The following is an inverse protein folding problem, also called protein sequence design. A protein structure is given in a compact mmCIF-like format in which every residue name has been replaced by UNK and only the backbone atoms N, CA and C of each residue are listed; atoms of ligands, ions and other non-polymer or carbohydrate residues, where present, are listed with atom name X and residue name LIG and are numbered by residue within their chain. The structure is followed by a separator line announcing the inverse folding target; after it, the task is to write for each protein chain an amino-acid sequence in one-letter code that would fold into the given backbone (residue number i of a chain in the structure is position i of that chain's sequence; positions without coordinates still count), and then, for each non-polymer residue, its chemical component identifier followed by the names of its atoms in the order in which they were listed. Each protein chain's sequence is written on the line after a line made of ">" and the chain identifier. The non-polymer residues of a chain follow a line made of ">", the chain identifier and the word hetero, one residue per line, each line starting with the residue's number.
data_IF_384628545170
#
_entry.id   IF_384628545170
#
_cell.length_a   1.000
_cell.length_b   1.000
_cell.length_c   1.000
_cell.angle_alpha   90.00
_cell.angle_beta   90.00
_cell.angle_gamma   90.00
#
_symmetry.space_group_name_H-M   'P 1'
#
loop_
_entity.id
_entity.type
_entity.pdbx_description
1 polymer ?
#
# COMPACT_ATOMS: atom_id res chain seq x y z
N UNK A 1 2.69 1.20 29.63
CA UNK A 1 4.48 0.58 29.29
C UNK A 1 5.12 1.80 28.89
N UNK A 2 6.06 1.86 29.34
CA UNK A 2 7.17 3.18 28.41
C UNK A 2 7.94 2.58 27.40
N UNK A 3 8.15 3.70 26.54
CA UNK A 3 9.31 3.39 25.47
C UNK A 3 10.59 3.05 25.53
N UNK A 4 10.49 2.93 26.72
CA UNK A 4 12.43 2.28 26.77
C UNK A 4 12.89 1.05 27.16
N UNK A 5 11.67 -0.12 27.07
CA UNK A 5 12.01 -1.66 26.56
C UNK A 5 12.33 -2.22 25.61
N UNK A 6 12.19 -1.09 24.84
CA UNK A 6 12.76 -1.66 22.86
C UNK A 6 13.69 -1.38 22.55
N UNK A 7 14.87 -1.27 23.63
CA UNK A 7 15.93 -1.65 23.48
C UNK A 7 16.14 -3.45 23.22
N UNK A 8 15.83 -3.81 22.02
CA UNK A 8 15.44 -5.55 21.88
C UNK A 8 16.57 -5.11 20.91
N UNK A 9 17.73 -6.20 20.90
CA UNK A 9 18.92 -6.36 20.17
C UNK A 9 18.12 -7.18 18.98
N UNK A 10 18.40 -6.17 17.78
CA UNK A 10 17.98 -7.04 16.63
C UNK A 10 18.41 -7.91 15.96
N UNK A 11 17.87 -9.49 15.30
CA UNK A 11 18.35 -10.34 14.94
C UNK A 11 18.99 -10.11 13.12
N UNK A 12 17.86 -9.89 12.42
CA UNK A 12 18.24 -9.24 11.38
C UNK A 12 17.26 -8.17 10.50
N UNK A 13 17.94 -7.61 10.09
CA UNK A 13 17.11 -6.32 9.18
C UNK A 13 17.27 -6.13 8.12
N UNK A 14 16.44 -6.29 7.15
CA UNK A 14 16.43 -6.28 5.66
C UNK A 14 15.32 -5.50 5.25
N UNK A 15 16.04 -4.60 4.28
CA UNK A 15 15.37 -3.36 3.32
C UNK A 15 15.73 -3.39 2.20
N UNK A 16 14.98 -3.44 1.32
CA UNK A 16 14.77 -3.49 -0.35
C UNK A 16 13.73 -2.26 -0.57
N UNK A 17 14.16 -1.78 -1.48
CA UNK A 17 13.46 -0.84 -2.50
C UNK A 17 13.47 -1.17 -3.89
N UNK A 18 12.06 -1.57 -4.56
CA UNK A 18 11.75 -1.96 -5.87
C UNK A 18 11.49 -0.63 -6.65
N UNK A 19 11.25 -0.38 -7.84
CA UNK A 19 10.66 0.74 -8.72
C UNK A 19 10.00 0.46 -10.20
N UNK A 20 8.86 0.09 -10.25
CA UNK A 20 7.89 -0.09 -11.28
C UNK A 20 7.77 1.07 -12.18
N UNK A 21 7.90 1.68 -13.13
CA UNK A 21 7.25 2.30 -14.02
C UNK A 21 6.40 1.89 -15.04
N UNK A 22 5.21 2.92 -14.80
CA UNK A 22 3.52 2.25 -14.99
C UNK A 22 3.11 3.37 -16.30
N UNK A 23 2.52 2.74 -17.51
CA UNK A 23 1.91 3.54 -18.53
C UNK A 23 0.31 2.95 -18.83
N UNK A 24 -0.48 4.04 -18.61
CA UNK A 24 -1.68 3.63 -18.98
C UNK A 24 -2.13 2.98 -20.58
N UNK A 25 -2.80 2.21 -20.37
CA UNK A 25 -3.34 1.79 -22.29
C UNK A 25 -4.29 2.69 -22.06
N UNK A 26 -5.35 3.28 -21.39
CA UNK A 26 -5.90 4.38 -21.46
C UNK A 26 -5.40 6.09 -22.40
N UNK A 27 -4.21 6.06 -22.10
CA UNK A 27 -3.47 7.07 -22.27
C UNK A 27 -2.41 6.87 -22.58
N UNK A 28 -2.27 6.32 -23.88
CA UNK A 28 -0.45 6.11 -24.30
C UNK A 28 0.53 7.00 -24.80
N UNK A 29 -0.24 8.33 -24.71
CA UNK A 29 0.51 9.20 -25.74
C UNK A 29 0.95 10.30 -24.22
N UNK A 30 0.25 9.86 -23.24
CA UNK A 30 0.63 10.10 -21.99
C UNK A 30 2.75 9.64 -21.33
N UNK A 31 3.05 10.80 -20.83
CA UNK A 31 4.45 10.02 -20.54
C UNK A 31 4.82 8.92 -19.32
N UNK A 32 5.06 8.05 -19.19
CA UNK A 32 5.52 7.25 -17.63
C UNK A 32 5.32 7.93 -16.39
N UNK A 33 4.89 6.62 -15.39
CA UNK A 33 5.65 7.72 -14.20
C UNK A 33 5.74 6.49 -13.36
N UNK A 34 6.06 6.64 -11.95
CA UNK A 34 6.99 5.41 -11.24
C UNK A 34 6.65 5.45 -10.22
N UNK A 35 6.34 4.19 -9.80
CA UNK A 35 5.76 3.65 -8.85
C UNK A 35 6.99 2.69 -7.44
N UNK A 36 7.35 3.65 -6.45
CA UNK A 36 8.94 3.34 -5.38
C UNK A 36 8.24 2.42 -3.82
N UNK A 37 8.65 1.64 -3.81
CA UNK A 37 8.11 0.84 -2.59
C UNK A 37 9.70 0.21 -1.85
N UNK A 38 9.48 1.41 -1.07
CA UNK A 38 10.66 0.58 0.14
C UNK A 38 10.28 0.03 1.40
N UNK A 39 10.40 -0.66 1.59
CA UNK A 39 10.53 -1.90 2.07
C UNK A 39 12.02 -2.08 3.34
N UNK A 40 10.97 -2.33 4.67
CA UNK A 40 12.00 -2.70 5.84
C UNK A 40 11.50 -4.00 6.57
N UNK A 41 12.13 -4.84 7.03
CA UNK A 41 11.72 -6.28 7.34
C UNK A 41 12.25 -6.15 8.64
N UNK A 42 12.66 -6.22 9.91
CA UNK A 42 12.89 -6.13 10.82
C UNK A 42 12.41 -7.56 11.44
N UNK A 43 13.49 -8.53 12.17
CA UNK A 43 13.10 -9.70 13.17
C UNK A 43 14.19 -9.00 13.79
N UNK A 44 13.49 -9.44 15.55
CA UNK A 44 13.46 -8.87 16.58
C UNK A 44 14.16 -10.28 17.09
N UNK A 45 15.15 -10.20 18.64
CA UNK A 45 16.39 -11.87 18.72
C UNK A 45 15.43 -12.42 19.49
N UNK A 46 13.69 -12.65 20.17
CA UNK A 46 13.11 -12.86 20.23
C UNK A 46 12.38 -14.25 19.74
N UNK A 47 12.76 -14.31 18.08
CA UNK A 47 12.27 -14.75 16.70
C UNK A 47 10.63 -15.35 16.65
N UNK A 48 10.01 -14.27 18.00
CA UNK A 48 8.52 -13.88 17.96
C UNK A 48 8.06 -12.59 17.47
N UNK A 49 9.32 -11.92 17.71
CA UNK A 49 8.38 -10.55 16.92
C UNK A 49 9.30 -9.97 15.80
N UNK A 50 8.57 -9.56 14.98
CA UNK A 50 8.86 -9.52 13.39
C UNK A 50 8.77 -7.85 13.30
N UNK A 51 8.73 -7.03 12.12
CA UNK A 51 8.09 -5.61 11.80
C UNK A 51 8.21 -5.88 10.08
N UNK A 52 7.09 -5.61 9.76
CA UNK A 52 7.53 -5.44 8.15
C UNK A 52 7.12 -3.69 8.32
N UNK A 53 7.70 -2.74 7.54
CA UNK A 53 7.21 -1.88 7.02
C UNK A 53 7.29 -1.96 5.49
N UNK A 54 6.50 -0.83 5.10
CA UNK A 54 6.62 -0.47 3.38
C UNK A 54 5.87 0.41 2.85
N UNK A 55 7.11 2.08 2.50
CA UNK A 55 6.24 3.21 1.98
C UNK A 55 6.08 2.88 0.88
N UNK A 56 5.28 3.26 -0.07
CA UNK A 56 4.84 3.35 -1.46
C UNK A 56 4.90 4.67 -2.05
N UNK A 57 5.39 5.07 -2.69
CA UNK A 57 5.55 6.48 -3.36
C UNK A 57 5.12 6.32 -4.97
N UNK A 58 4.49 6.99 -5.14
CA UNK A 58 3.86 7.44 -6.30
C UNK A 58 4.64 8.60 -6.94
N UNK A 59 5.44 8.75 -7.97
CA UNK A 59 6.87 9.75 -8.51
C UNK A 59 5.53 9.92 -9.56
N UNK A 60 4.77 10.77 -10.23
CA UNK A 60 4.18 11.25 -11.36
C UNK A 60 4.37 12.79 -12.05
N UNK A 61 5.33 12.63 -12.87
CA UNK A 61 5.41 14.04 -13.55
C UNK A 61 4.49 14.44 -15.27
N UNK A 62 3.46 14.60 -14.29
CA UNK A 62 2.73 15.39 -14.93
C UNK A 62 2.38 16.29 -15.61
N UNK A 63 2.38 16.55 -17.21
CA UNK A 63 2.13 17.51 -18.11
C UNK A 63 0.46 17.35 -17.99
N UNK A 64 -0.40 18.39 -17.60
CA UNK A 64 -2.01 17.86 -17.55
C UNK A 64 -2.63 18.22 -18.43
N UNK A 65 -2.94 17.02 -18.45
CA UNK A 65 -4.42 16.28 -19.15
C UNK A 65 -5.42 16.83 -19.11
N UNK A 66 -5.36 17.95 -19.71
CA UNK A 66 -6.45 19.06 -19.69
C UNK A 66 -6.16 20.55 -18.54
N UNK A 67 -6.32 21.92 -19.09
CA UNK A 67 -5.66 23.05 -18.68
C UNK A 67 -5.37 22.63 -17.55
N UNK A 68 -4.19 24.12 -17.14
CA UNK A 68 -3.87 24.45 -15.83
C UNK A 68 -3.85 23.46 -14.48
N UNK A 69 -2.46 22.82 -14.37
CA UNK A 69 -2.09 22.79 -13.03
C UNK A 69 -1.01 21.68 -12.72
N UNK A 70 0.46 22.08 -12.73
CA UNK A 70 1.66 21.38 -12.74
C UNK A 70 1.23 20.82 -10.76
N UNK A 71 0.08 19.57 -10.92
CA UNK A 71 0.27 19.40 -9.33
C UNK A 71 1.38 17.96 -9.45
N UNK A 72 2.61 18.55 -8.84
CA UNK A 72 3.60 17.58 -8.23
C UNK A 72 2.70 16.88 -7.05
N UNK A 73 1.90 15.76 -7.36
CA UNK A 73 1.67 15.09 -6.03
C UNK A 73 2.86 14.47 -5.06
N UNK A 74 3.17 15.30 -4.12
CA UNK A 74 4.65 15.00 -3.15
C UNK A 74 4.43 13.68 -1.89
N UNK A 75 2.75 13.83 -2.14
CA UNK A 75 2.50 12.61 -1.02
C UNK A 75 2.55 10.99 -1.26
N UNK A 76 3.70 10.70 -0.43
CA UNK A 76 3.98 9.35 -0.03
C UNK A 76 2.71 9.08 0.26
N UNK A 77 2.24 7.21 -0.20
CA UNK A 77 1.45 6.71 -0.09
C UNK A 77 2.07 5.53 1.48
N UNK A 78 1.81 5.92 2.32
CA UNK A 78 2.35 4.98 3.80
C UNK A 78 1.57 3.49 4.03
N UNK A 79 1.72 2.49 3.41
CA UNK A 79 1.19 1.14 3.76
C UNK A 79 2.53 0.89 4.80
N UNK A 80 2.15 1.18 6.33
CA UNK A 80 2.98 0.77 7.75
C UNK A 80 2.42 -0.46 7.88
N UNK A 81 3.23 -1.49 8.31
CA UNK A 81 2.82 -3.52 8.93
C UNK A 81 3.70 -3.32 10.00
N UNK A 82 2.86 -2.89 11.09
CA UNK A 82 3.57 -3.18 12.52
C UNK A 82 3.37 -4.51 12.91
N UNK A 83 4.32 -5.64 12.94
CA UNK A 83 4.25 -7.08 13.38
C UNK A 83 4.48 -6.79 14.73
N UNK A 84 3.52 -7.31 15.60
CA UNK A 84 3.55 -7.61 17.48
C UNK A 84 2.83 -8.47 17.53
N UNK A 85 3.38 -8.55 19.19
CA UNK A 85 2.23 -9.54 19.90
C UNK A 85 0.60 -9.38 19.72
N UNK A 86 0.03 -9.24 18.59
CA UNK A 86 -1.02 -9.00 17.92
C UNK A 86 -1.33 -9.82 16.90
N UNK A 87 -2.31 -10.06 17.35
CA UNK A 87 -3.03 -11.22 15.73
C UNK A 87 -2.94 -10.10 14.46
N UNK A 88 -3.29 -8.62 14.51
CA UNK A 88 -3.46 -7.53 13.87
C UNK A 88 -2.49 -6.66 13.24
N UNK A 89 -2.32 -6.48 12.37
CA UNK A 89 -1.37 -5.87 11.53
C UNK A 89 -2.38 -4.51 10.67
N UNK A 90 -1.48 -2.96 11.58
CA UNK A 90 -2.37 -2.46 10.74
C UNK A 90 -1.84 -2.01 9.13
N UNK A 91 -2.80 -1.08 8.50
CA UNK A 91 -2.82 -0.29 7.75
C UNK A 91 -3.09 1.21 7.05
N UNK A 92 -2.45 2.04 6.74
CA UNK A 92 -3.08 3.32 6.58
C UNK A 92 -3.63 3.17 5.06
N UNK A 93 -5.11 3.84 5.27
CA UNK A 93 -5.67 3.94 3.62
C UNK A 93 -4.69 5.49 3.12
N UNK A 94 -5.01 5.21 1.48
CA UNK A 94 -3.97 6.00 0.73
C UNK A 94 -5.04 6.72 -0.87
N UNK A 95 -4.98 8.17 -0.58
CA UNK A 95 -5.22 8.59 -1.59
C UNK A 95 -4.65 8.92 -2.78
N UNK A 96 -5.15 8.81 -4.10
CA UNK A 96 -4.20 8.78 -5.37
C UNK A 96 -4.89 10.67 -5.77
N UNK A 97 -3.52 11.21 -6.40
CA UNK A 97 -4.43 12.07 -7.33
C UNK A 97 -5.13 11.54 -8.13
N UNK A 98 -6.09 13.25 -8.88
CA UNK A 98 -7.23 12.70 -9.86
C UNK A 98 -7.19 12.04 -10.78
N UNK A 99 -6.12 12.62 -11.49
CA UNK A 99 -5.79 11.94 -12.97
C UNK A 99 -4.95 10.38 -13.15
N UNK A 100 -4.59 9.61 -11.37
CA UNK A 100 -4.33 8.70 -11.02
C UNK A 100 -5.72 7.59 -11.10
N UNK A 101 -6.55 8.23 -10.18
CA UNK A 101 -7.63 7.65 -10.21
C UNK A 101 -8.23 6.76 -11.17
N UNK A 102 -9.29 5.94 -11.15
CA UNK A 102 -9.83 4.60 -12.09
C UNK A 102 -9.29 4.16 -13.40
N UNK A 103 -7.60 4.01 -13.84
CA UNK A 103 -6.88 4.04 -14.35
C UNK A 103 -6.22 2.59 -13.81
N UNK A 104 -6.13 1.97 -12.41
CA UNK A 104 -5.61 0.64 -11.92
C UNK A 104 -4.71 0.97 -11.51
N UNK A 105 -4.28 2.35 -11.27
CA UNK A 105 -2.99 2.47 -10.53
C UNK A 105 -3.13 1.48 -8.81
N UNK A 106 -4.21 2.24 -8.16
CA UNK A 106 -4.71 1.80 -6.51
C UNK A 106 -4.68 0.22 -6.80
N UNK A 107 -5.40 -0.60 -7.52
CA UNK A 107 -5.12 -1.93 -7.66
C UNK A 107 -4.26 -2.48 -7.84
N UNK A 108 -2.82 -1.63 -8.50
CA UNK A 108 -1.71 -2.34 -8.74
C UNK A 108 -1.02 -2.16 -7.28
N UNK A 109 -1.71 -0.76 -6.29
CA UNK A 109 -0.64 -0.67 -5.04
C UNK A 109 -1.34 -1.79 -4.36
N UNK A 110 -2.38 -2.06 -4.30
CA UNK A 110 -2.51 -3.18 -3.37
C UNK A 110 -2.42 -4.30 -3.50
N UNK A 111 -2.35 -4.51 -5.13
CA UNK A 111 -1.67 -6.27 -5.08
C UNK A 111 -0.09 -6.01 -4.87
N UNK A 112 0.60 -5.04 -5.35
CA UNK A 112 2.00 -4.81 -5.03
C UNK A 112 2.34 -4.79 -3.30
N UNK A 113 1.66 -4.30 -2.51
CA UNK A 113 1.68 -4.26 -1.18
C UNK A 113 1.37 -6.07 -0.67
N UNK A 114 0.26 -6.40 -1.01
CA UNK A 114 -0.06 -7.86 -1.33
C UNK A 114 0.98 -8.52 -1.53
N UNK A 115 1.46 -8.39 -2.84
CA UNK A 115 2.73 -9.30 -3.18
C UNK A 115 3.99 -9.18 -1.88
N UNK A 116 4.50 -8.28 -1.37
CA UNK A 116 5.30 -8.17 -0.73
C UNK A 116 4.86 -7.95 0.96
N UNK A 117 3.71 -8.32 1.29
CA UNK A 117 3.18 -8.86 2.63
C UNK A 117 4.35 -9.91 2.49
N UNK A 118 4.47 -10.26 4.07
CA UNK A 118 5.28 -11.17 4.62
C UNK A 118 4.04 -12.63 4.64
N UNK A 119 4.69 -13.69 4.84
CA UNK A 119 3.79 -15.03 4.51
C UNK A 119 3.24 -15.31 5.78
N UNK A 120 3.21 -14.95 6.96
CA UNK A 120 2.66 -15.26 8.06
C UNK A 120 0.92 -14.66 7.95
N UNK A 121 1.52 -13.45 7.54
CA UNK A 121 -0.72 -12.20 7.15
C UNK A 121 -1.29 -12.85 6.10
N UNK A 122 -0.28 -13.04 4.47
CA UNK A 122 -0.98 -13.88 3.58
C UNK A 122 -1.75 -15.42 3.86
N UNK A 123 -0.91 -15.95 5.12
CA UNK A 123 -1.60 -17.41 5.45
C UNK A 123 -2.99 -17.28 6.02
N UNK A 124 -3.17 -15.73 6.28
CA UNK A 124 -4.24 -16.00 7.21
C UNK A 124 -4.21 -15.93 8.67
N UNK A 125 -2.80 -16.20 8.90
CA UNK A 125 -2.55 -16.11 10.76
C UNK A 125 -2.66 -14.88 11.41
N UNK A 126 -2.54 -14.19 10.96
CA UNK A 126 -2.63 -12.68 11.33
C UNK A 126 -3.81 -11.85 10.13
N UNK A 127 -4.69 -10.81 11.05
CA UNK A 127 -5.43 -10.14 10.27
C UNK A 127 -4.94 -8.78 10.26
N UNK A 128 -5.39 -8.27 9.10
CA UNK A 128 -5.19 -6.81 8.49
C UNK A 128 -6.09 -5.37 8.94
N UNK A 129 -6.14 -4.68 9.24
CA UNK A 129 -7.05 -3.61 10.13
C UNK A 129 -6.57 -2.23 9.41
N UNK A 130 -7.84 -1.53 9.14
CA UNK A 130 -7.10 -0.09 9.09
C UNK A 130 -8.48 1.24 8.90
N UNK A 131 -8.16 2.38 9.09
CA UNK A 131 -9.24 3.32 9.03
C UNK A 131 -9.33 3.99 7.32
N UNK A 132 -10.12 4.22 7.70
CA UNK A 132 -11.03 5.37 5.72
C UNK A 132 -11.01 6.34 6.33
N UNK A 133 -10.23 7.63 5.64
CA UNK A 133 -10.56 8.88 5.81
C UNK A 133 -11.79 8.91 5.46
N UNK A 134 -11.84 10.59 5.90
CA UNK A 134 -13.31 10.81 6.08
C UNK A 134 -14.36 11.06 4.51
N UNK A 135 -15.72 11.37 4.70
CA UNK A 135 -16.33 11.36 3.91
C UNK A 135 -16.41 11.91 2.27
N UNK A 136 -15.42 13.11 2.37
CA UNK A 136 -15.25 13.94 1.17
C UNK A 136 -14.68 13.11 0.20
N UNK A 137 -13.57 12.10 0.85
CA UNK A 137 -12.31 11.53 -0.13
C UNK A 137 -12.97 10.08 0.10
N UNK A 138 -14.36 9.47 0.65
CA UNK A 138 -14.67 8.91 0.66
C UNK A 138 -15.15 8.30 -0.91
N UNK A 139 -14.68 7.42 -2.00
CA UNK A 139 -15.71 6.90 -2.97
C UNK A 139 -15.58 5.84 -3.17
N UNK A 140 -17.40 5.23 -4.03
CA UNK A 140 -17.10 3.91 -4.50
C UNK A 140 -16.48 3.26 -5.16
N UNK A 141 -15.25 3.89 -5.67
CA UNK A 141 -13.88 2.88 -6.23
C UNK A 141 -12.81 2.64 -5.28
N UNK A 142 -12.86 3.51 -3.98
CA UNK A 142 -11.66 3.14 -3.38
C UNK A 142 -12.63 2.36 -2.21
N UNK A 143 -14.14 2.24 -2.18
CA UNK A 143 -14.31 1.37 -0.94
C UNK A 143 -14.37 -0.06 -1.78
N UNK A 144 -14.86 -0.38 -2.84
CA UNK A 144 -14.64 -1.19 -3.53
C UNK A 144 -13.29 -1.84 -3.62
N UNK A 145 -12.25 -1.07 -3.83
CA UNK A 145 -10.90 -1.84 -3.49
C UNK A 145 -10.93 -2.30 -1.95
N UNK A 146 -11.11 -1.91 -0.80
CA UNK A 146 -11.15 -2.37 0.40
C UNK A 146 -12.16 -3.15 0.20
N UNK A 147 -12.94 -3.56 0.26
CA UNK A 147 -13.65 -4.59 0.12
C UNK A 147 -13.48 -5.48 -1.07
N UNK A 148 -12.55 -5.90 -1.86
CA UNK A 148 -12.20 -6.58 -2.41
C UNK A 148 -10.80 -7.27 -1.82
N UNK A 149 -10.54 -6.35 -0.67
CA UNK A 149 -8.98 -6.50 -0.34
C UNK A 149 -9.23 -7.39 1.27
N UNK A 150 -10.50 -7.51 1.91
CA UNK A 150 -10.51 -7.77 3.11
C UNK A 150 -12.20 -8.87 2.86
N UNK A 151 -12.66 -8.56 1.93
CA UNK A 151 -14.39 -9.23 2.06
C UNK A 151 -14.76 -8.13 2.71
N UNK A 152 -16.38 -7.74 1.60
CA UNK A 152 -17.13 -6.60 1.98
C UNK A 152 -18.03 -6.57 3.49
N UNK A 153 -18.12 -7.71 3.91
CA UNK A 153 -18.68 -7.74 5.36
C UNK A 153 -17.80 -7.37 6.41
N UNK A 154 -15.97 -6.83 5.66
CA UNK A 154 -14.77 -6.51 6.86
C UNK A 154 -14.76 -5.45 6.33
N UNK A 155 -15.93 -4.41 6.08
CA UNK A 155 -15.74 -2.89 5.56
C UNK A 155 -16.56 -2.43 6.60
N UNK A 156 -17.06 -1.34 7.20
CA UNK A 156 -17.86 -0.32 7.84
C UNK A 156 -17.46 0.62 8.11
N UNK A 157 -18.67 1.61 8.30
CA UNK A 157 -18.58 2.66 7.60
C UNK A 157 -19.57 3.36 8.61
N UNK A 158 -19.01 4.25 9.41
CA UNK A 158 -20.30 5.69 9.93
C UNK A 158 -20.55 6.61 10.14
N UNK A 159 -21.44 7.27 10.38
CA UNK A 159 -22.57 8.00 9.68
C UNK A 159 -21.82 9.56 9.18
N UNK A 160 -20.67 9.56 9.64
CA UNK A 160 -19.73 10.69 9.34
C UNK A 160 -19.10 10.42 7.52
N UNK A 161 -19.05 8.77 7.07
CA UNK A 161 -19.09 8.32 5.87
C UNK A 161 -17.10 8.10 6.55
N UNK A 162 -16.64 8.44 7.50
CA UNK A 162 -15.70 7.46 7.75
C UNK A 162 -15.72 6.01 7.98
N UNK A 163 -14.70 5.32 7.77
CA UNK A 163 -14.77 3.43 7.73
C UNK A 163 -13.67 3.11 8.68
N UNK A 164 -14.19 1.78 8.54
CA UNK A 164 -12.68 1.14 8.95
C UNK A 164 -12.55 -0.18 8.20
N UNK A 165 -11.69 -1.05 8.24
CA UNK A 165 -11.75 -2.27 8.06
C UNK A 165 -10.75 -2.94 9.01
N UNK A 166 -11.53 -4.53 8.74
CA UNK A 166 -10.58 -5.50 9.28
C UNK A 166 -10.77 -7.03 9.25
N UNK A 167 -10.07 -7.74 8.85
CA UNK A 167 -9.81 -9.00 7.92
C UNK A 167 -8.62 -9.61 7.82
N UNK A 168 -9.07 -10.47 6.81
CA UNK A 168 -7.98 -11.47 6.17
C UNK A 168 -7.73 -10.35 5.03
N UNK A 169 -6.02 -10.37 5.08
CA UNK A 169 -5.60 -9.57 3.73
C UNK A 169 -6.06 -10.66 2.52
N UNK A 170 -6.69 -10.53 1.17
CA UNK A 170 -7.24 -10.97 0.35
C UNK A 170 -6.18 -10.71 -1.09
N UNK A 171 -6.15 -12.00 -1.83
CA UNK A 171 -5.22 -11.11 -3.15
C UNK A 171 -6.03 -10.54 -3.85
N UNK A 172 -6.13 -9.09 -4.12
CA UNK A 172 -6.60 -8.22 -4.72
C UNK A 172 -6.86 -8.51 -6.27
N UNK A 173 -6.04 -9.33 -7.26
CA UNK A 173 -6.01 -9.92 -8.36
C UNK A 173 -5.31 -8.75 -9.01
N UNK A 174 -5.39 -9.47 -10.58
CA UNK A 174 -4.51 -8.86 -11.14
C UNK A 174 -5.23 -8.23 -12.66
N UNK A 175 -6.23 -7.26 -11.99
CA UNK A 175 -7.31 -6.77 -12.75
C UNK A 175 -6.92 -5.10 -13.32
N UNK A 176 -5.48 -4.70 -12.80
CA UNK A 176 -4.49 -4.00 -13.08
C UNK A 176 -4.14 -3.80 -14.35
N UNK A 177 -4.01 -5.53 -14.63
CA UNK A 177 -3.03 -5.21 -16.12
C UNK A 177 -4.01 -5.12 -17.26
N UNK A 178 -5.14 -5.11 -17.62
CA UNK A 178 -5.42 -4.91 -18.44
C UNK A 178 -5.68 -3.03 -18.64
N UNK A 179 -5.42 -2.13 -17.81
CA UNK A 179 -5.07 -1.15 -17.58
C UNK A 179 -3.84 -0.46 -17.81
N UNK A 180 -3.06 -1.02 -17.05
CA UNK A 180 -1.54 -0.55 -17.03
C UNK A 180 -0.57 -1.68 -18.04
N UNK A 181 0.09 -0.92 -18.71
CA UNK A 181 1.68 -1.62 -18.49
C UNK A 181 2.46 -1.33 -17.42
N UNK A 182 3.41 -2.50 -16.88
CA UNK A 182 4.30 -2.28 -15.66
C UNK A 182 5.41 -3.27 -16.36
N UNK A 183 6.40 -2.23 -16.25
CA UNK A 183 7.75 -2.66 -15.72
C UNK A 183 8.35 -2.23 -14.75
N UNK A 184 9.34 -3.52 -14.58
CA UNK A 184 10.10 -3.46 -12.99
C UNK A 184 11.21 -2.97 -13.49
N UNK A 185 11.66 -2.06 -12.75
CA UNK A 185 12.61 -1.23 -13.22
C UNK A 185 13.81 -1.71 -12.32
N UNK A 186 13.77 -1.49 -10.87
CA UNK A 186 15.44 -1.91 -10.26
C UNK A 186 14.68 -2.47 -9.04
N UNK A 187 15.36 -3.82 -8.29
CA UNK A 187 15.13 -4.02 -7.03
C UNK A 187 16.71 -3.89 -6.65
N UNK A 188 16.80 -2.98 -5.13
CA UNK A 188 18.16 -2.56 -4.76
C UNK A 188 18.05 -3.06 -3.08
N UNK A 189 18.88 -4.16 -2.99
CA UNK A 189 18.70 -5.08 -1.49
C UNK A 189 19.93 -3.92 -1.01
N UNK A 190 19.10 -3.28 0.14
CA UNK A 190 20.04 -3.00 1.37
C UNK A 190 20.39 -3.95 2.29
N UNK A 191 20.97 -4.61 2.41
CA UNK A 191 21.69 -5.00 3.67
C UNK A 191 22.41 -4.02 4.69
N UNK A 192 21.35 -4.03 5.91
CA UNK A 192 22.00 -3.19 6.91
C UNK A 192 22.40 -4.61 8.28
#
# INVERSE_FOLDING_TARGET
>A
MSDSEFNAATWNTHSFTKQFTLKSLLTLEAEPFYVVCQCKHTIYQSGVHESFICKVKVCYHGVPFMCSRNLISTQAIELRFDIGAREEFYINDFILPEDLRNIGVGSFILKTAYDLTPGPIKSGRLIIAGNLPDGKDNTPARNKLWEKSVGFENVHFDANKSGKFKGRFLDPGDNWKNKLIVTECKTDNILG
#
